data_IF_943402915279
#
_entry.id   IF_943402915279
#
_cell.length_a   1.000
_cell.length_b   1.000
_cell.length_c   1.000
_cell.angle_alpha   90.00
_cell.angle_beta   90.00
_cell.angle_gamma   90.00
#
_symmetry.space_group_name_H-M   'P 1'
#
loop_
_entity.id
_entity.type
_entity.pdbx_description
1 polymer ?
#
# COMPACT_ATOMS: atom_id res chain seq x y z
N UNK A 1 -15.59 -7.20 10.22
CA UNK A 1 -14.86 -8.52 9.93
C UNK A 1 -15.55 -9.05 8.86
N UNK A 2 -14.89 -9.98 8.59
CA UNK A 2 -15.32 -11.16 7.85
C UNK A 2 -15.13 -12.51 8.34
N UNK A 3 -16.31 -13.49 9.33
CA UNK A 3 -15.83 -14.69 9.96
C UNK A 3 -16.62 -15.23 10.09
N UNK A 4 -17.79 -15.48 9.34
CA UNK A 4 -19.18 -16.40 9.11
C UNK A 4 -19.05 -16.66 7.63
N UNK A 5 -17.58 -17.33 7.21
CA UNK A 5 -17.65 -18.51 5.25
C UNK A 5 -18.00 -19.46 6.07
N UNK A 6 -18.50 -19.95 4.58
CA UNK A 6 -18.76 -21.30 4.63
C UNK A 6 -17.41 -22.18 4.54
N UNK A 7 -17.73 -23.44 5.13
CA UNK A 7 -16.59 -24.44 4.52
C UNK A 7 -16.50 -24.24 3.09
N UNK A 8 -15.48 -25.14 2.42
CA UNK A 8 -15.62 -24.84 1.01
C UNK A 8 -15.41 -24.48 0.23
N UNK A 9 -16.22 -22.48 0.58
CA UNK A 9 -15.98 -21.61 -0.14
C UNK A 9 -14.87 -20.77 -0.35
N UNK A 10 -15.04 -20.32 -1.63
CA UNK A 10 -13.55 -19.41 -1.60
C UNK A 10 -14.29 -18.05 -1.96
N UNK A 11 -13.64 -17.07 -1.33
CA UNK A 11 -14.13 -15.67 -1.55
C UNK A 11 -12.64 -14.85 -1.99
N UNK A 12 -13.08 -14.04 -3.24
CA UNK A 12 -12.29 -13.15 -3.59
C UNK A 12 -12.11 -11.72 -2.36
N UNK A 13 -11.13 -11.26 -1.74
CA UNK A 13 -10.76 -10.18 -1.22
C UNK A 13 -10.17 -8.85 -1.90
N UNK A 14 -11.09 -7.63 -2.16
CA UNK A 14 -10.46 -6.64 -3.07
C UNK A 14 -11.42 -5.39 -2.13
N UNK A 15 -10.30 -4.14 -3.03
CA UNK A 15 -10.95 -3.22 -2.70
C UNK A 15 -11.56 -2.02 -3.51
N UNK A 16 -11.88 -3.38 -4.81
CA UNK A 16 -11.95 -2.14 -6.24
C UNK A 16 -11.49 -0.68 -6.58
N UNK A 17 -9.96 -0.87 -6.47
CA UNK A 17 -9.33 0.05 -6.72
C UNK A 17 -8.30 -0.01 -7.49
N UNK A 18 -8.64 -0.38 -9.08
CA UNK A 18 -7.48 -0.75 -10.10
C UNK A 18 -6.61 0.69 -10.35
N UNK A 19 -5.53 0.47 -10.19
CA UNK A 19 -5.00 1.72 -10.22
C UNK A 19 -3.49 1.71 -11.25
N UNK A 20 -3.18 2.65 -11.86
CA UNK A 20 -1.73 2.69 -12.52
C UNK A 20 -0.56 2.33 -11.47
N UNK A 21 0.51 2.07 -11.63
CA UNK A 21 1.80 2.48 -11.12
C UNK A 21 2.21 3.66 -11.24
N UNK A 22 1.97 4.40 -12.02
CA UNK A 22 2.85 5.70 -12.45
C UNK A 22 1.39 6.87 -11.22
N UNK A 23 0.35 6.47 -11.28
CA UNK A 23 -0.17 7.14 -10.18
C UNK A 23 -0.62 6.79 -8.99
N UNK A 24 -0.30 6.04 -8.63
CA UNK A 24 0.47 5.70 -6.99
C UNK A 24 1.35 5.88 -6.91
N UNK A 25 2.49 6.56 -7.70
CA UNK A 25 3.71 7.43 -7.20
C UNK A 25 3.17 8.58 -7.45
N UNK A 26 2.57 8.92 -7.97
CA UNK A 26 2.37 10.29 -8.20
C UNK A 26 1.92 10.40 -6.51
N UNK A 27 0.59 10.18 -6.62
CA UNK A 27 -0.49 10.10 -5.19
C UNK A 27 0.65 10.12 -4.08
N UNK A 28 1.40 9.42 -3.74
CA UNK A 28 2.74 9.48 -3.26
C UNK A 28 3.87 10.49 -3.22
N UNK A 29 4.37 11.12 -3.87
CA UNK A 29 4.98 12.31 -4.23
C UNK A 29 3.74 13.45 -3.87
N UNK A 30 2.78 13.71 -4.02
CA UNK A 30 1.75 14.96 -3.49
C UNK A 30 1.75 14.60 -2.14
N UNK A 31 1.38 13.55 -1.42
CA UNK A 31 1.23 13.10 0.02
C UNK A 31 2.62 13.87 0.59
N UNK A 32 3.98 13.62 0.47
CA UNK A 32 4.97 13.66 0.82
C UNK A 32 5.48 15.69 0.49
N UNK A 33 5.06 16.31 -0.20
CA UNK A 33 5.11 17.20 -0.50
C UNK A 33 4.23 18.11 0.58
N UNK A 34 3.04 17.57 0.80
CA UNK A 34 1.98 17.87 2.36
C UNK A 34 2.66 17.29 3.85
N UNK A 35 3.37 16.21 3.93
CA UNK A 35 3.16 15.49 4.72
C UNK A 35 5.03 15.64 5.60
N UNK A 36 5.65 16.00 4.59
CA UNK A 36 7.34 15.69 4.60
C UNK A 36 8.07 17.75 4.13
N UNK A 37 7.53 18.56 4.52
CA UNK A 37 8.04 19.37 3.52
C UNK A 37 9.70 20.04 4.01
N UNK A 38 10.38 19.08 4.96
CA UNK A 38 11.65 19.12 5.34
C UNK A 38 12.18 18.10 4.08
N UNK A 39 12.51 18.19 2.69
CA UNK A 39 13.37 18.10 1.82
C UNK A 39 14.52 17.21 1.87
N UNK A 40 14.77 16.16 1.40
CA UNK A 40 16.48 15.58 1.13
C UNK A 40 17.07 16.51 -0.03
N UNK A 41 18.25 17.14 0.70
CA UNK A 41 19.53 17.95 -0.23
C UNK A 41 19.18 17.12 -1.65
N UNK A 42 18.63 18.47 -2.50
CA UNK A 42 19.11 18.64 -4.07
C UNK A 42 17.75 17.81 -4.48
N UNK A 43 16.36 17.91 -3.38
CA UNK A 43 15.16 17.61 -4.11
C UNK A 43 14.57 18.96 -3.99
N UNK A 44 14.17 19.06 -5.36
CA UNK A 44 12.80 20.64 -5.58
C UNK A 44 11.40 19.90 -4.93
N UNK A 45 11.22 19.32 -6.19
CA UNK A 45 9.93 18.84 -5.94
C UNK A 45 9.82 16.85 -6.03
N UNK A 46 9.06 16.07 -4.76
CA UNK A 46 9.46 14.77 -4.68
C UNK A 46 9.05 13.63 -6.43
N UNK A 47 8.57 14.27 -7.18
CA UNK A 47 8.08 13.69 -8.60
C UNK A 47 9.37 13.87 -9.13
N UNK A 48 10.06 14.65 -9.21
CA UNK A 48 11.10 15.07 -10.24
C UNK A 48 12.03 13.37 -9.98
N UNK A 49 11.69 12.62 -9.35
CA UNK A 49 12.55 11.91 -8.56
C UNK A 49 11.93 10.83 -9.43
N UNK A 50 11.08 10.27 -10.07
CA UNK A 50 10.07 9.40 -11.01
C UNK A 50 11.74 9.35 -11.86
N UNK A 51 11.92 7.71 -12.32
CA UNK A 51 12.48 7.60 -13.11
C UNK A 51 12.19 6.51 -13.67
N UNK A 52 11.86 6.08 -15.64
CA UNK A 52 11.30 4.98 -15.94
C UNK A 52 12.78 3.81 -16.15
N UNK A 53 12.49 2.98 -15.94
CA UNK A 53 13.50 1.88 -16.18
C UNK A 53 13.10 0.92 -16.90
N UNK A 54 14.20 -0.30 -17.49
CA UNK A 54 13.36 -1.59 -18.19
C UNK A 54 12.62 -2.16 -17.36
N UNK A 55 11.61 -2.47 -18.68
CA UNK A 55 10.17 -3.12 -17.82
C UNK A 55 11.02 -4.87 -16.79
N UNK A 56 9.85 -5.10 -16.31
CA UNK A 56 10.03 -6.55 -16.50
C UNK A 56 9.72 -7.67 -17.06
N UNK A 57 10.84 -8.59 -17.17
CA UNK A 57 10.38 -10.05 -18.12
C UNK A 57 8.72 -10.97 -17.42
N UNK A 58 7.85 -10.74 -18.43
CA UNK A 58 6.57 -11.20 -17.91
C UNK A 58 5.97 -10.46 -16.80
N UNK A 59 5.87 -9.44 -17.00
CA UNK A 59 5.04 -8.55 -16.63
C UNK A 59 3.86 -9.09 -16.39
N UNK A 60 2.55 -9.15 -15.21
CA UNK A 60 1.20 -9.15 -16.24
C UNK A 60 0.73 -7.61 -15.79
N UNK A 61 0.54 -7.43 -16.46
CA UNK A 61 0.17 -5.62 -17.14
C UNK A 61 -0.99 -5.12 -15.85
N UNK A 62 -2.44 -5.89 -15.42
CA UNK A 62 -3.71 -5.58 -14.76
C UNK A 62 -3.93 -6.82 -14.14
N UNK A 63 -4.14 -6.74 -12.65
CA UNK A 63 -4.84 -7.07 -11.69
C UNK A 63 -6.56 -6.48 -11.42
N UNK A 64 -7.55 -7.06 -11.56
CA UNK A 64 -8.52 -6.87 -11.27
C UNK A 64 -9.39 -7.66 -10.17
N UNK A 65 -9.62 -7.53 -9.13
CA UNK A 65 -10.60 -8.67 -8.01
C UNK A 65 -11.83 -8.51 -7.97
N UNK A 66 -13.01 -9.16 -8.34
CA UNK A 66 -14.23 -9.23 -8.20
C UNK A 66 -14.53 -9.58 -7.07
N UNK A 67 -15.02 -8.63 -5.85
CA UNK A 67 -15.36 -9.21 -4.60
C UNK A 67 -16.46 -9.14 -4.28
N UNK A 68 -17.41 -8.99 -5.15
CA UNK A 68 -18.96 -8.88 -5.16
C UNK A 68 -19.89 -10.40 -3.98
N UNK A 69 -18.88 -11.08 -4.57
CA UNK A 69 -19.45 -12.24 -3.49
C UNK A 69 -19.24 -12.22 -2.05
N UNK A 70 -18.05 -12.22 -2.01
CA UNK A 70 -17.79 -11.67 -0.14
C UNK A 70 -18.40 -10.51 0.35
N UNK A 71 -19.17 -9.35 -0.49
CA UNK A 71 -19.93 -8.52 -0.67
C UNK A 71 -21.43 -8.99 -0.19
N UNK A 72 -21.82 -9.88 -1.08
CA UNK A 72 -23.27 -10.19 -1.00
C UNK A 72 -23.49 -11.47 0.52
N UNK A 73 -22.34 -12.19 0.52
CA UNK A 73 -22.92 -13.35 1.65
C UNK A 73 -21.95 -13.05 2.86
N UNK A 74 -20.90 -12.15 3.15
CA UNK A 74 -20.32 -12.04 4.45
C UNK A 74 -20.87 -10.14 4.49
N UNK A 75 -21.53 -9.62 3.97
CA UNK A 75 -21.22 -7.97 4.13
C UNK A 75 -20.40 -7.47 4.58
N UNK A 76 -19.14 -7.71 3.85
CA UNK A 76 -17.66 -7.48 3.81
C UNK A 76 -17.62 -6.01 3.04
N UNK A 77 -17.32 -5.06 3.14
CA UNK A 77 -16.81 -4.25 2.54
C UNK A 77 -15.42 -3.48 2.63
N UNK A 78 -14.85 -2.55 2.05
CA UNK A 78 -13.23 -2.02 2.25
C UNK A 78 -14.08 -0.74 3.03
N UNK A 79 -13.10 -0.38 4.48
CA UNK A 79 -13.29 0.56 5.24
C UNK A 79 -12.92 1.90 4.58
N UNK A 80 -11.63 1.77 3.83
CA UNK A 80 -10.79 2.92 3.56
C UNK A 80 -10.64 2.79 2.04
N UNK A 81 -10.83 4.17 1.04
CA UNK A 81 -10.26 4.57 -0.26
C UNK A 81 -8.83 4.45 0.07
N UNK A 82 -8.55 4.19 -1.37
CA UNK A 82 -7.53 4.51 -2.04
C UNK A 82 -6.92 5.54 -1.54
N UNK A 83 -7.22 6.39 -1.17
CA UNK A 83 -6.81 7.88 -1.03
C UNK A 83 -6.63 7.87 0.67
N UNK A 84 -7.42 7.37 1.42
CA UNK A 84 -7.55 7.18 2.91
C UNK A 84 -6.45 6.87 3.40
N UNK A 85 -6.70 5.38 2.82
CA UNK A 85 -5.38 4.39 3.13
C UNK A 85 -3.93 4.77 2.59
N UNK A 86 -3.53 5.77 1.79
CA UNK A 86 -2.28 6.04 0.74
C UNK A 86 -1.64 6.92 1.90
N UNK A 87 -2.91 7.36 2.43
CA UNK A 87 -2.76 8.64 3.70
C UNK A 87 -1.92 8.00 4.81
N UNK A 88 -2.72 7.18 5.20
CA UNK A 88 -1.99 6.61 6.43
C UNK A 88 -1.11 5.86 6.07
N UNK A 89 -0.83 5.52 5.04
CA UNK A 89 0.59 4.47 4.81
C UNK A 89 1.56 5.65 4.73
N UNK A 90 1.38 6.49 4.22
CA UNK A 90 2.76 7.68 4.13
C UNK A 90 2.86 7.95 5.53
N UNK A 91 1.81 8.67 6.55
CA UNK A 91 1.96 8.70 7.57
C UNK A 91 2.58 7.72 8.56
N UNK A 92 2.40 6.83 8.63
CA UNK A 92 2.62 5.46 9.54
C UNK A 92 4.42 5.27 8.98
N UNK A 93 4.81 5.43 7.55
CA UNK A 93 6.11 5.36 7.37
C UNK A 93 7.18 6.55 7.82
N UNK A 94 6.09 7.72 8.23
CA UNK A 94 7.00 9.08 8.39
C UNK A 94 7.19 8.69 10.13
N UNK A 95 6.21 8.36 10.89
CA UNK A 95 5.98 8.51 12.55
C UNK A 95 6.77 6.77 12.44
N UNK A 96 7.29 6.07 11.93
CA UNK A 96 7.82 4.59 12.35
C UNK A 96 9.19 4.49 11.81
N UNK A 97 10.06 5.75 11.79
CA UNK A 97 11.42 5.56 11.40
C UNK A 97 12.50 4.32 11.68
N UNK A 98 12.44 4.27 13.13
CA UNK A 98 12.76 3.23 13.98
C UNK A 98 12.72 2.17 13.14
N UNK A 99 11.72 2.26 13.05
CA UNK A 99 11.46 0.56 12.35
C UNK A 99 11.89 0.03 11.23
N UNK A 100 11.42 1.11 10.06
CA UNK A 100 11.81 0.76 8.29
C UNK A 100 13.56 0.42 8.57
N UNK A 101 14.31 1.46 9.20
CA UNK A 101 15.71 1.34 9.44
C UNK A 101 16.01 0.26 9.87
N UNK A 102 15.51 -0.60 10.57
CA UNK A 102 16.25 -2.13 10.86
C UNK A 102 15.46 -3.34 10.05
N UNK A 103 14.50 -3.01 9.06
CA UNK A 103 14.28 -3.71 7.77
C UNK A 103 15.02 -3.72 6.79
N UNK A 104 15.65 -1.95 6.63
CA UNK A 104 16.69 -1.97 5.72
C UNK A 104 18.04 -2.28 5.54
N UNK A 105 18.82 -2.06 7.32
CA UNK A 105 20.31 -2.18 7.66
C UNK A 105 20.08 -3.70 7.86
N UNK A 106 19.47 -4.80 7.20
CA UNK A 106 19.36 -6.13 8.06
C UNK A 106 19.66 -6.17 9.15
N UNK A 107 19.60 -5.61 10.47
CA UNK A 107 18.72 -5.95 11.76
C UNK A 107 17.95 -6.62 11.93
N UNK A 108 16.86 -7.05 11.35
CA UNK A 108 15.63 -7.16 11.65
C UNK A 108 16.07 -8.85 10.80
N UNK A 109 15.59 -9.77 12.19
CA UNK A 109 15.92 -11.10 11.63
C UNK A 109 14.52 -11.79 10.76
N UNK A 110 13.58 -10.93 10.63
CA UNK A 110 12.24 -12.04 10.05
C UNK A 110 11.62 -12.09 11.47
N UNK A 111 11.58 -11.83 12.25
CA UNK A 111 10.99 -12.51 13.69
C UNK A 111 9.66 -11.55 13.14
N UNK A 112 8.18 -12.12 13.55
CA UNK A 112 7.04 -11.81 13.39
C UNK A 112 6.45 -10.63 14.57
N UNK A 113 6.97 -9.14 14.13
CA UNK A 113 6.40 -8.02 14.56
C UNK A 113 5.26 -7.96 15.10
N UNK A 114 4.28 -7.77 16.03
CA UNK A 114 2.91 -7.10 16.36
C UNK A 114 2.32 -8.68 17.05
N UNK A 115 3.09 -9.15 18.19
CA UNK A 115 2.72 -9.84 19.19
C UNK A 115 2.49 -8.90 20.56
N UNK A 116 3.11 -7.59 20.39
CA UNK A 116 3.02 -6.89 21.58
C UNK A 116 1.43 -6.29 21.66
N UNK A 117 0.81 -6.18 22.29
CA UNK A 117 -0.40 -5.45 22.39
C UNK A 117 -0.25 -3.81 23.13
#
# INVERSE_FOLDING_TARGET
MATTGKVGETYNIGGHNERKNLDVVETICELLEELAPNKPQGVVHYRDLITFVADRPGHDLRYAIDASKIARELGWLPQETFESGMRKTVQWYLANESWWKQVQDGSYQGERLGLKG
#
